data_IF_594854568664
#
_entry.id   IF_594854568664
#
_cell.length_a   1.000
_cell.length_b   1.000
_cell.length_c   1.000
_cell.angle_alpha   90.00
_cell.angle_beta   90.00
_cell.angle_gamma   90.00
#
_symmetry.space_group_name_H-M   'P 1'
#
loop_
_entity.id
_entity.type
_entity.pdbx_description
1 polymer ?
#
# COMPACT_ATOMS: atom_id res chain seq x y z
N UNK A 1 -24.77 -6.06 -15.54
CA UNK A 1 -23.03 -4.81 -15.14
C UNK A 1 -22.94 -4.66 -16.34
N UNK A 2 -22.40 -3.75 -17.02
CA UNK A 2 -21.48 -3.97 -18.02
C UNK A 2 -20.61 -4.42 -17.34
N UNK A 3 -19.33 -5.41 -17.76
CA UNK A 3 -18.37 -5.93 -17.58
C UNK A 3 -17.29 -5.17 -18.61
N UNK A 4 -16.83 -4.00 -18.08
CA UNK A 4 -15.46 -3.23 -19.04
C UNK A 4 -14.58 -4.44 -18.95
N UNK A 5 -13.32 -4.39 -19.73
CA UNK A 5 -12.48 -4.90 -19.95
C UNK A 5 -11.30 -4.09 -18.90
N UNK A 6 -10.31 -4.70 -18.32
CA UNK A 6 -9.41 -4.20 -16.97
C UNK A 6 -8.57 -3.04 -17.94
N UNK A 7 -8.23 -3.51 -18.75
CA UNK A 7 -7.27 -2.22 -19.40
C UNK A 7 -8.24 -0.40 -19.90
N UNK A 8 -9.85 -0.90 -19.95
CA UNK A 8 -10.89 0.22 -19.84
C UNK A 8 -10.81 0.82 -18.44
N UNK A 9 -10.44 0.04 -17.24
CA UNK A 9 -10.51 0.89 -16.17
C UNK A 9 -9.45 1.16 -15.42
N UNK A 10 -8.36 0.97 -15.86
CA UNK A 10 -6.71 1.53 -15.90
C UNK A 10 -6.43 2.81 -16.15
N UNK A 11 -6.36 3.86 -15.59
CA UNK A 11 -5.90 5.32 -15.46
C UNK A 11 -4.78 5.50 -15.38
N UNK A 12 -4.31 5.63 -16.97
CA UNK A 12 -2.47 5.90 -17.03
C UNK A 12 -2.40 7.46 -16.34
N UNK A 13 -1.13 7.90 -15.59
CA UNK A 13 -0.28 8.70 -15.11
C UNK A 13 0.54 9.72 -16.15
N UNK A 14 0.13 10.53 -16.67
CA UNK A 14 0.44 11.20 -17.68
C UNK A 14 2.04 11.10 -17.49
N UNK A 15 2.55 11.88 -16.22
CA UNK A 15 4.14 12.23 -16.22
C UNK A 15 4.65 11.09 -15.30
N UNK A 16 4.32 9.65 -14.61
CA UNK A 16 4.34 9.17 -14.51
C UNK A 16 4.69 7.79 -14.17
N UNK A 17 5.56 6.93 -14.27
CA UNK A 17 5.61 5.14 -14.96
C UNK A 17 4.50 4.52 -13.68
N UNK A 18 3.29 4.86 -13.74
CA UNK A 18 2.31 4.73 -12.67
C UNK A 18 0.79 4.60 -13.17
N UNK A 19 0.27 3.55 -13.07
CA UNK A 19 -0.71 3.15 -13.86
C UNK A 19 -1.94 3.01 -12.15
N UNK A 20 -2.97 3.95 -12.08
CA UNK A 20 -4.02 3.24 -11.49
C UNK A 20 -5.39 2.82 -12.00
N UNK A 21 -5.80 1.77 -10.75
CA UNK A 21 -6.93 0.93 -10.91
C UNK A 21 -7.84 1.50 -9.73
N UNK A 22 -8.88 2.54 -9.70
CA UNK A 22 -9.71 3.11 -8.36
C UNK A 22 -10.57 1.33 -8.45
N UNK A 23 -11.28 1.95 -7.18
CA UNK A 23 -12.61 1.32 -6.50
C UNK A 23 -13.61 1.38 -7.54
N UNK A 24 -13.61 2.55 -8.24
CA UNK A 24 -14.74 3.25 -8.91
C UNK A 24 -15.79 3.98 -7.74
N UNK A 25 -17.09 4.32 -8.71
CA UNK A 25 -18.22 5.42 -7.94
C UNK A 25 -19.06 4.23 -6.91
N UNK A 26 -19.18 3.31 -7.70
CA UNK A 26 -20.13 2.23 -7.07
C UNK A 26 -19.62 1.03 -5.89
N UNK A 27 -20.37 1.51 -4.60
CA UNK A 27 -19.86 0.57 -3.28
C UNK A 27 -20.69 -0.72 -3.14
N UNK A 28 -20.99 -1.77 -4.09
CA UNK A 28 -21.78 -3.17 -3.89
C UNK A 28 -21.45 -3.40 -2.36
N UNK A 29 -23.12 -3.60 -2.11
CA UNK A 29 -23.17 -4.22 -0.43
C UNK A 29 -22.45 -5.72 -0.41
N UNK A 30 -21.87 -6.42 -1.43
CA UNK A 30 -21.37 -7.73 -1.25
C UNK A 30 -19.57 -7.76 -1.70
N UNK A 31 -19.16 -6.67 -1.10
CA UNK A 31 -17.42 -6.35 -1.71
C UNK A 31 -16.67 -7.57 -1.07
N UNK A 32 -17.16 -7.75 0.14
CA UNK A 32 -16.35 -9.21 0.68
C UNK A 32 -16.25 -10.27 -0.59
N UNK A 33 -17.54 -10.69 -1.09
CA UNK A 33 -17.81 -11.27 -2.23
C UNK A 33 -17.08 -11.15 -3.18
N UNK A 34 -16.80 -9.72 -3.74
CA UNK A 34 -15.98 -9.36 -4.76
C UNK A 34 -14.66 -9.68 -4.88
N UNK A 35 -14.41 -9.70 -3.23
CA UNK A 35 -12.57 -9.71 -3.28
C UNK A 35 -12.34 -11.20 -3.07
N UNK A 36 -12.93 -11.68 -2.49
CA UNK A 36 -12.67 -13.59 -2.76
C UNK A 36 -12.80 -14.25 -3.98
N UNK A 37 -13.52 -13.48 -4.71
CA UNK A 37 -14.13 -13.87 -5.84
C UNK A 37 -13.30 -14.70 -7.18
N UNK A 38 -13.17 -15.13 -8.46
CA UNK A 38 -12.16 -15.79 -9.34
C UNK A 38 -12.17 -14.62 -10.10
N UNK A 39 -12.91 -13.30 -10.69
CA UNK A 39 -12.61 -12.41 -10.74
C UNK A 39 -11.63 -11.53 -10.44
N UNK A 40 -11.61 -11.46 -8.47
CA UNK A 40 -10.55 -10.60 -8.74
C UNK A 40 -9.19 -11.24 -8.33
N UNK A 41 -9.11 -13.19 -8.43
CA UNK A 41 -7.74 -13.37 -8.92
C UNK A 41 -7.62 -13.37 -10.25
N UNK A 42 -8.47 -13.19 -11.06
CA UNK A 42 -8.21 -12.96 -12.33
C UNK A 42 -7.42 -11.96 -12.64
N UNK A 43 -7.88 -10.40 -12.04
CA UNK A 43 -7.64 -9.12 -12.49
C UNK A 43 -5.85 -9.29 -11.64
N UNK A 44 -5.70 -9.79 -10.69
CA UNK A 44 -4.50 -9.32 -10.20
C UNK A 44 -3.36 -10.43 -10.69
N UNK A 45 -4.12 -11.59 -11.46
CA UNK A 45 -3.12 -12.58 -12.42
C UNK A 45 -2.27 -11.19 -13.78
N UNK A 46 -4.09 -10.58 -14.13
CA UNK A 46 -3.54 -9.77 -15.26
C UNK A 46 -2.29 -8.68 -15.20
N UNK A 47 -2.68 -8.20 -13.82
CA UNK A 47 -1.88 -7.23 -13.21
C UNK A 47 -0.68 -7.53 -13.43
N UNK A 48 -0.15 -8.71 -12.60
CA UNK A 48 0.86 -9.12 -12.19
C UNK A 48 1.90 -9.69 -13.48
N UNK A 49 1.16 -9.83 -14.57
CA UNK A 49 1.90 -10.40 -15.75
C UNK A 49 2.23 -8.94 -16.75
N UNK A 50 1.47 -7.64 -16.46
CA UNK A 50 1.32 -6.72 -17.33
C UNK A 50 2.25 -5.30 -16.61
N UNK A 51 2.80 -6.14 -15.33
CA UNK A 51 3.51 -4.87 -14.56
C UNK A 51 4.54 -5.09 -13.46
N UNK A 52 6.01 -4.26 -13.21
CA UNK A 52 6.44 -5.77 -12.40
C UNK A 52 6.73 -4.81 -11.16
N UNK A 53 5.60 -4.18 -10.72
CA UNK A 53 4.92 -4.03 -9.26
C UNK A 53 3.76 -3.73 -9.24
N UNK A 54 2.83 -4.71 -8.25
CA UNK A 54 1.41 -4.25 -7.87
C UNK A 54 1.05 -4.07 -6.74
N UNK A 55 0.82 -2.59 -6.53
CA UNK A 55 0.72 -2.38 -5.23
C UNK A 55 -1.40 -2.45 -4.76
N UNK A 56 -0.94 -2.69 -3.81
CA UNK A 56 -2.69 -3.26 -3.46
C UNK A 56 -2.97 -2.29 -1.79
N UNK A 57 -3.73 -0.69 -2.26
CA UNK A 57 -4.19 -0.19 -0.98
C UNK A 57 -5.20 -0.96 -0.24
N UNK A 58 -5.26 -1.13 0.83
CA UNK A 58 -6.01 -1.46 1.65
C UNK A 58 -6.39 -1.32 3.06
N UNK A 59 -8.04 -1.44 3.39
CA UNK A 59 -8.25 -0.36 4.68
C UNK A 59 -7.84 -0.96 5.69
N UNK A 60 -7.49 -0.52 6.59
CA UNK A 60 -7.21 -1.25 8.24
C UNK A 60 -7.17 -2.36 8.62
N UNK A 61 -6.28 -3.42 8.69
CA UNK A 61 -6.03 -4.57 9.01
C UNK A 61 -7.01 -5.36 10.22
N UNK A 62 -6.88 -3.73 11.29
CA UNK A 62 -7.86 -4.55 12.71
C UNK A 62 -9.29 -4.16 12.07
N UNK A 63 -9.72 -3.46 11.70
CA UNK A 63 -10.85 -2.46 11.52
C UNK A 63 -12.28 -3.33 10.83
N UNK A 64 -11.46 -4.60 9.16
CA UNK A 64 -12.14 -4.80 8.42
C UNK A 64 -11.56 -5.99 8.11
N UNK A 65 -12.28 -7.76 7.65
CA UNK A 65 -11.87 -8.59 6.90
C UNK A 65 -11.27 -8.76 5.54
N UNK A 66 -11.40 -7.40 5.24
CA UNK A 66 -11.07 -7.00 3.64
C UNK A 66 -9.66 -7.27 3.23
N UNK A 67 -8.75 -6.95 4.61
CA UNK A 67 -7.23 -6.26 4.25
C UNK A 67 -6.76 -8.35 4.07
N UNK A 68 -7.58 -8.95 5.24
CA UNK A 68 -7.08 -10.40 5.40
C UNK A 68 -7.30 -11.39 4.02
N UNK A 69 -8.40 -10.74 3.64
CA UNK A 69 -8.61 -11.81 2.33
C UNK A 69 -7.47 -10.98 1.45
N UNK A 70 -7.53 -10.06 0.88
CA UNK A 70 -6.73 -9.42 0.33
C UNK A 70 -5.35 -10.10 0.78
N UNK A 71 -4.72 -9.87 1.68
CA UNK A 71 -3.57 -10.08 2.17
C UNK A 71 -3.12 -12.21 1.91
N UNK A 72 -4.28 -13.07 1.71
CA UNK A 72 -3.26 -14.13 1.30
C UNK A 72 -3.50 -14.25 -0.66
N UNK A 73 -4.27 -13.52 -1.12
CA UNK A 73 -3.74 -13.27 -2.72
C UNK A 73 -2.70 -12.60 -3.52
N UNK A 74 -2.23 -11.89 -2.42
CA UNK A 74 -0.42 -11.18 -3.20
C UNK A 74 0.78 -12.04 -2.47
N UNK A 75 1.96 -11.65 -3.23
CA UNK A 75 2.79 -12.24 -2.66
C UNK A 75 3.57 -11.62 -1.63
N UNK A 76 3.24 -10.78 -0.83
CA UNK A 76 3.79 -10.04 0.20
C UNK A 76 2.65 -8.98 0.90
N UNK A 77 2.77 -8.80 2.05
CA UNK A 77 2.38 -7.37 2.85
C UNK A 77 3.29 -6.59 3.40
N UNK A 78 3.05 -5.74 2.98
CA UNK A 78 4.12 -4.41 3.93
C UNK A 78 2.69 -3.84 4.70
N UNK A 79 3.21 -3.46 6.41
CA UNK A 79 2.73 -3.69 7.53
C UNK A 79 2.53 -1.85 7.65
N UNK A 80 1.82 -0.73 7.70
CA UNK A 80 2.21 0.31 7.93
C UNK A 80 1.71 0.86 8.87
N UNK A 81 2.22 1.44 9.72
CA UNK A 81 2.01 1.75 10.99
C UNK A 81 2.70 3.44 11.29
N UNK A 82 1.78 3.75 12.36
CA UNK A 82 1.96 5.43 12.70
C UNK A 82 2.78 5.51 13.69
N UNK A 83 3.88 5.98 13.74
CA UNK A 83 4.65 6.08 15.18
C UNK A 83 3.74 7.38 15.82
N UNK A 84 3.98 6.74 17.45
CA UNK A 84 3.73 7.22 18.41
C UNK A 84 2.09 7.45 18.50
N UNK A 85 1.56 6.93 17.36
CA UNK A 85 -0.28 6.40 17.75
C UNK A 85 -0.45 5.70 17.53
N UNK A 86 0.24 4.49 17.00
CA UNK A 86 -0.30 3.15 16.85
C UNK A 86 0.24 2.05 18.26
N UNK A 87 -0.97 1.86 19.03
CA UNK A 87 -0.39 0.93 19.96
C UNK A 87 0.27 -0.24 19.60
N UNK A 88 1.70 -0.51 20.34
CA UNK A 88 2.15 -2.16 20.25
C UNK A 88 1.03 -3.09 20.22
N UNK A 89 0.08 -2.99 21.23
CA UNK A 89 -0.99 -4.48 21.05
C UNK A 89 -1.48 -4.65 19.76
N UNK A 90 -2.06 -3.42 18.95
CA UNK A 90 -2.71 -3.42 17.47
C UNK A 90 -1.31 -3.77 16.60
N UNK A 91 -0.23 -3.80 16.94
CA UNK A 91 0.72 -4.39 16.17
C UNK A 91 0.65 -5.85 16.24
N UNK A 92 1.03 -6.17 17.15
CA UNK A 92 0.98 -7.60 17.45
C UNK A 92 -0.34 -8.46 17.34
N UNK A 93 -1.08 -7.92 17.62
CA UNK A 93 -2.81 -8.20 16.92
C UNK A 93 -2.73 -8.23 15.18
N UNK A 94 -2.35 -7.24 14.75
CA UNK A 94 -2.19 -7.47 13.21
C UNK A 94 -1.65 -8.63 12.70
N UNK A 95 -0.30 -8.68 13.10
CA UNK A 95 1.10 -9.40 13.09
C UNK A 95 -0.20 -11.04 13.29
N UNK A 96 -0.56 -11.17 14.50
CA UNK A 96 -1.32 -12.48 14.53
C UNK A 96 -2.36 -12.68 13.40
N UNK A 97 -3.17 -11.92 12.94
CA UNK A 97 -3.90 -11.74 12.02
C UNK A 97 -3.39 -12.39 10.26
N UNK A 98 -2.32 -11.54 10.01
CA UNK A 98 -1.71 -12.12 9.34
C UNK A 98 -0.92 -13.34 8.95
N UNK A 99 -0.20 -13.74 9.94
CA UNK A 99 0.11 -15.07 10.30
C UNK A 99 -0.74 -16.54 10.53
N UNK A 100 -1.90 -15.93 11.20
CA UNK A 100 -2.99 -17.12 10.77
C UNK A 100 -3.52 -17.35 9.43
N UNK A 101 -3.63 -16.41 8.63
CA UNK A 101 -3.85 -15.93 7.03
C UNK A 101 -3.02 -16.79 6.52
N UNK A 102 -2.00 -17.33 6.90
CA UNK A 102 -0.66 -17.80 6.23
C UNK A 102 -0.19 -16.53 5.30
N UNK A 103 -0.31 -15.33 5.58
CA UNK A 103 0.17 -14.34 4.54
C UNK A 103 1.74 -13.80 4.72
N UNK A 104 2.40 -13.66 3.77
CA UNK A 104 4.18 -13.50 4.10
C UNK A 104 4.21 -11.87 4.63
N UNK A 105 4.40 -11.48 5.50
CA UNK A 105 4.75 -10.14 5.88
C UNK A 105 6.39 -9.65 5.47
N UNK A 106 6.36 -9.44 4.41
CA UNK A 106 7.80 -8.80 3.42
C UNK A 106 8.70 -7.19 4.74
N UNK A 107 7.72 -6.75 5.19
CA UNK A 107 8.27 -5.42 6.11
C UNK A 107 7.46 -4.90 7.08
N UNK A 108 7.86 -3.62 7.84
CA UNK A 108 7.09 -2.77 8.07
C UNK A 108 7.43 -1.35 8.14
N UNK A 109 6.52 -0.62 7.51
CA UNK A 109 6.90 1.05 7.20
C UNK A 109 6.54 1.60 8.40
N UNK A 110 7.18 2.70 9.06
CA UNK A 110 7.10 3.39 10.43
C UNK A 110 6.63 5.00 9.36
N UNK A 111 5.32 4.71 9.66
CA UNK A 111 5.14 6.57 9.07
C UNK A 111 3.99 7.69 9.81
N UNK A 112 4.41 8.60 9.50
CA UNK A 112 4.36 9.70 10.39
C UNK A 112 4.91 9.76 11.44
N UNK A 113 5.91 9.73 11.46
CA UNK A 113 7.56 10.07 12.45
C UNK A 113 7.41 11.96 12.81
N UNK A 114 7.59 12.29 13.74
CA UNK A 114 8.22 13.32 13.98
C UNK A 114 9.89 13.32 14.49
N UNK A 115 10.17 13.28 13.06
CA UNK A 115 12.21 13.32 12.74
C UNK A 115 12.73 14.59 13.97
N UNK A 116 11.99 15.60 14.91
CA UNK A 116 12.49 16.49 15.49
C UNK A 116 12.22 16.01 16.87
N UNK A 117 11.62 15.01 17.19
CA UNK A 117 10.81 14.17 18.51
C UNK A 117 12.61 13.66 18.20
N UNK A 118 12.42 12.85 17.51
CA UNK A 118 13.54 11.26 17.34
C UNK A 118 15.08 11.90 17.23
N UNK A 119 15.09 12.57 16.73
CA UNK A 119 16.64 12.89 16.23
C UNK A 119 16.99 14.65 16.48
N UNK A 120 16.37 15.27 17.58
CA UNK A 120 16.41 16.63 17.78
C UNK A 120 16.88 17.86 16.72
N UNK A 121 16.71 18.82 16.80
CA UNK A 121 17.15 19.63 15.76
C UNK A 121 18.43 19.57 15.33
N UNK A 122 19.40 19.19 15.68
CA UNK A 122 21.07 18.91 14.92
C UNK A 122 20.58 18.00 13.65
N UNK A 123 20.25 17.04 13.81
CA UNK A 123 19.59 16.23 12.54
C UNK A 123 19.24 16.87 11.64
N UNK A 124 17.84 17.45 11.78
CA UNK A 124 16.66 18.16 10.81
C UNK A 124 17.80 18.79 10.08
N UNK A 125 18.84 19.96 10.72
CA UNK A 125 19.32 20.78 9.99
C UNK A 125 20.26 19.81 9.18
N UNK A 126 21.18 19.17 9.11
CA UNK A 126 21.68 18.48 7.96
C UNK A 126 21.21 17.62 7.47
N UNK A 127 20.42 17.18 7.47
CA UNK A 127 19.05 16.34 6.29
C UNK A 127 18.96 17.15 5.16
N UNK A 128 18.43 18.25 5.73
CA UNK A 128 17.64 19.42 5.08
C UNK A 128 18.76 20.01 3.99
N UNK A 129 20.19 19.95 4.65
CA UNK A 129 20.92 20.62 3.84
C UNK A 129 21.50 19.10 2.80
N UNK A 130 21.57 18.15 3.11
CA UNK A 130 21.77 17.20 2.26
C UNK A 130 20.76 17.20 0.90
N UNK A 131 19.37 17.40 1.02
CA UNK A 131 18.48 17.61 0.13
C UNK A 131 18.68 18.51 -0.63
N UNK A 132 18.63 19.69 0.06
CA UNK A 132 19.15 21.16 -0.87
C UNK A 132 20.17 21.03 -1.79
N UNK A 133 21.26 20.38 -1.47
CA UNK A 133 22.49 20.35 -2.64
C UNK A 133 22.24 19.06 -3.32
N UNK A 134 21.24 17.83 -3.03
CA UNK A 134 21.52 17.17 -4.32
C UNK A 134 20.22 18.09 -5.38
N UNK A 135 19.16 18.08 -4.80
CA UNK A 135 18.44 19.10 -5.82
C UNK A 135 18.90 20.20 -6.87
N UNK A 136 20.43 20.70 -6.34
CA UNK A 136 21.07 21.71 -7.08
C UNK A 136 22.08 20.82 -8.26
N UNK A 137 22.27 19.78 -8.25
CA UNK A 137 23.20 18.94 -8.83
C UNK A 137 22.61 18.42 -9.91
N UNK A 138 21.14 17.89 -9.76
CA UNK A 138 20.39 17.33 -10.59
C UNK A 138 19.71 18.36 -11.95
N UNK A 139 19.60 19.90 -11.13
CA UNK A 139 19.68 21.25 -12.22
C UNK A 139 20.54 21.22 -13.01
N UNK A 140 21.39 20.84 -13.03
CA UNK A 140 22.81 21.42 -13.86
C UNK A 140 23.43 20.28 -14.46
N UNK A 141 22.56 19.01 -15.23
CA UNK A 141 22.81 18.41 -16.08
C UNK A 141 21.43 18.72 -17.27
#
# INVERSE_FOLDING_TARGET
MNEIALHQAIQKLKDENLDLLSTGTMRPSNHHELLSSQSMRDVLAECKDNYDLVIVDSPPLIAVTDSIVLSALVDGVCLVIRSGKTRMQMIRKAKKLLESSRSRIVGVILNDIDLKSVYGNWYYKNYYYYQLNNDQKDKSR
#
